data_IF_483020648443
#
_entry.id   IF_483020648443
#
_cell.length_a   1.000
_cell.length_b   1.000
_cell.length_c   1.000
_cell.angle_alpha   90.00
_cell.angle_beta   90.00
_cell.angle_gamma   90.00
#
_symmetry.space_group_name_H-M   'P 1'
#
loop_
_entity.id
_entity.type
_entity.pdbx_description
1 polymer ?
#
# COMPACT_ATOMS: atom_id res chain seq x y z
N UNK A 1 -14.03 10.16 1.21
CA UNK A 1 -12.71 9.90 0.02
C UNK A 1 -12.89 8.74 -0.67
N UNK A 2 -12.66 8.88 -2.64
CA UNK A 2 -12.90 7.68 -3.16
C UNK A 2 -11.61 6.79 -2.91
N UNK A 3 -11.70 5.68 -2.08
CA UNK A 3 -10.68 4.30 -1.98
C UNK A 3 -10.27 3.79 -3.09
N UNK A 4 -11.22 3.32 -3.99
CA UNK A 4 -10.88 2.53 -5.36
C UNK A 4 -9.60 3.73 -6.28
N UNK A 5 -10.58 4.37 -6.44
CA UNK A 5 -9.32 6.02 -6.88
C UNK A 5 -8.18 5.92 -6.26
N UNK A 6 -8.01 6.28 -5.35
CA UNK A 6 -7.13 6.14 -4.08
C UNK A 6 -5.75 4.51 -4.56
N UNK A 7 -6.25 3.62 -3.85
CA UNK A 7 -5.87 2.49 -4.54
C UNK A 7 -5.30 2.33 -5.69
N UNK A 8 -6.06 2.65 -6.99
CA UNK A 8 -5.56 2.75 -8.30
C UNK A 8 -4.21 3.49 -8.13
N UNK A 9 -4.45 4.83 -8.32
CA UNK A 9 -3.32 5.89 -8.02
C UNK A 9 -1.79 5.30 -7.33
N UNK A 10 -2.44 4.58 -5.98
CA UNK A 10 -0.99 4.46 -5.43
C UNK A 10 -0.36 3.15 -6.08
N UNK A 11 -1.09 1.81 -6.65
CA UNK A 11 -0.53 0.90 -7.47
C UNK A 11 0.31 2.03 -8.48
N UNK A 12 -0.11 2.70 -9.14
CA UNK A 12 0.03 3.58 -10.71
C UNK A 12 1.58 3.92 -9.93
N UNK A 13 1.64 4.51 -9.10
CA UNK A 13 2.77 5.44 -8.25
C UNK A 13 3.85 4.47 -8.05
N UNK A 14 3.77 3.12 -7.22
CA UNK A 14 4.53 2.20 -7.26
C UNK A 14 5.72 2.23 -8.46
N UNK A 15 4.28 1.58 -9.35
CA UNK A 15 4.71 1.06 -10.91
C UNK A 15 6.17 2.17 -11.61
N UNK A 16 5.72 3.44 -11.08
CA UNK A 16 6.02 4.34 -12.24
C UNK A 16 7.48 4.97 -11.10
N UNK A 17 7.45 4.46 -9.87
CA UNK A 17 8.69 4.44 -9.20
C UNK A 17 9.28 3.75 -8.88
N UNK A 18 9.22 2.54 -9.52
CA UNK A 18 10.46 0.98 -9.07
C UNK A 18 11.66 1.29 -9.19
N UNK A 19 12.30 2.56 -9.94
CA UNK A 19 13.35 2.25 -9.90
C UNK A 19 13.87 3.31 -8.81
N UNK A 20 12.89 3.74 -7.81
CA UNK A 20 13.72 3.94 -6.26
C UNK A 20 13.29 2.77 -5.71
N UNK A 21 12.79 2.11 -5.35
CA UNK A 21 12.10 1.11 -5.26
C UNK A 21 11.54 -0.16 -6.02
N UNK A 22 12.64 -1.02 -5.49
CA UNK A 22 11.85 -2.12 -6.66
C UNK A 22 9.91 -2.41 -5.79
N UNK A 23 9.30 -2.58 -7.01
CA UNK A 23 7.96 -2.88 -7.45
C UNK A 23 6.97 -4.43 -6.64
N UNK A 24 7.83 -5.27 -6.89
CA UNK A 24 7.51 -6.31 -6.02
C UNK A 24 7.67 -6.08 -4.69
N UNK A 25 8.59 -5.40 -4.65
CA UNK A 25 9.05 -4.86 -2.45
C UNK A 25 7.77 -4.03 -2.21
N UNK A 26 7.71 -3.29 -3.00
CA UNK A 26 6.33 -2.10 -2.27
C UNK A 26 5.17 -2.89 -2.21
N UNK A 27 5.15 -3.50 -3.01
CA UNK A 27 3.56 -4.16 -3.71
C UNK A 27 3.42 -5.35 -2.28
N UNK A 28 5.07 -5.77 -2.23
CA UNK A 28 4.65 -6.56 -0.67
C UNK A 28 4.04 -6.72 0.53
N UNK A 29 4.96 -5.20 0.35
CA UNK A 29 5.01 -4.35 2.30
C UNK A 29 2.86 -4.15 2.25
N UNK A 30 2.43 -3.84 1.11
CA UNK A 30 0.91 -2.95 0.73
C UNK A 30 0.23 -3.76 0.91
N UNK A 31 0.35 -5.09 -0.05
CA UNK A 31 -0.63 -6.10 0.27
C UNK A 31 -0.24 -6.99 1.86
N UNK A 32 1.02 -7.25 2.60
CA UNK A 32 0.87 -7.58 3.96
C UNK A 32 -0.01 -6.81 4.76
N UNK A 33 0.23 -5.39 4.52
CA UNK A 33 -0.16 -4.29 5.04
C UNK A 33 -2.10 -3.77 5.54
N UNK A 34 -2.39 -4.26 4.19
CA UNK A 34 -3.69 -4.53 4.27
C UNK A 34 -4.39 -5.70 4.64
N UNK A 35 -3.66 -6.96 4.23
CA UNK A 35 -4.23 -8.35 5.16
C UNK A 35 -4.24 -7.96 6.49
N UNK A 36 -3.18 -7.52 7.13
CA UNK A 36 -2.87 -7.47 8.73
C UNK A 36 -3.86 -6.32 9.46
N UNK A 37 -4.03 -5.35 8.42
CA UNK A 37 -4.59 -4.28 9.54
C UNK A 37 -3.80 -3.40 10.20
N UNK A 38 -3.14 -4.05 10.80
CA UNK A 38 -2.03 -3.45 11.61
C UNK A 38 -1.01 -3.85 11.65
N UNK A 39 0.37 -3.15 11.55
CA UNK A 39 1.78 -3.33 11.63
C UNK A 39 2.43 -2.55 12.75
N UNK A 40 3.12 -3.28 13.38
CA UNK A 40 3.99 -2.78 14.26
C UNK A 40 5.54 -2.12 13.87
N UNK A 41 6.65 -1.23 13.83
CA UNK A 41 7.82 -0.75 13.57
C UNK A 41 8.19 -2.47 13.19
N UNK A 42 8.41 -3.28 13.88
CA UNK A 42 9.67 -4.36 13.76
C UNK A 42 8.71 -5.22 12.27
N UNK A 43 7.50 -4.88 12.23
CA UNK A 43 7.26 -6.12 11.08
C UNK A 43 7.17 -5.00 9.63
N UNK A 44 7.01 -3.66 9.71
CA UNK A 44 7.50 -3.23 8.62
C UNK A 44 8.73 -3.45 8.42
N UNK A 45 9.99 -3.43 8.78
CA UNK A 45 11.11 -3.54 9.11
C UNK A 45 11.19 -5.18 8.22
N UNK A 46 10.44 -5.88 9.14
CA UNK A 46 10.75 -7.29 7.99
C UNK A 46 10.53 -7.49 6.50
N UNK A 47 9.89 -6.19 5.62
CA UNK A 47 10.12 -5.87 4.58
C UNK A 47 11.42 -5.54 4.16
N UNK A 48 12.21 -5.32 4.72
CA UNK A 48 13.49 -4.40 4.42
C UNK A 48 14.38 -3.17 4.96
N UNK A 49 15.24 -2.86 4.50
CA UNK A 49 16.00 -1.76 5.70
C UNK A 49 15.13 -0.81 5.59
N UNK A 50 15.67 -0.21 7.15
CA UNK A 50 14.98 1.22 7.48
C UNK A 50 14.22 2.06 6.73
N UNK A 51 14.74 2.20 6.11
CA UNK A 51 14.44 3.43 5.16
C UNK A 51 13.74 3.07 3.74
N UNK A 52 13.33 1.60 3.57
CA UNK A 52 12.50 1.02 2.52
C UNK A 52 11.29 1.44 2.72
N UNK A 53 10.62 0.81 3.92
CA UNK A 53 8.89 0.83 4.24
C UNK A 53 8.81 2.46 4.70
N UNK A 54 9.72 3.05 5.11
CA UNK A 54 8.85 4.36 5.26
C UNK A 54 8.95 5.25 4.40
N UNK A 55 9.93 4.95 2.90
CA UNK A 55 9.98 5.13 1.44
C UNK A 55 8.96 4.75 0.88
N UNK A 56 8.46 3.62 0.74
CA UNK A 56 6.93 2.74 0.49
C UNK A 56 5.82 3.52 0.95
N UNK A 57 5.68 3.51 2.47
CA UNK A 57 4.68 4.56 3.01
C UNK A 57 4.66 5.72 2.44
N UNK A 58 5.25 6.91 1.84
CA UNK A 58 5.93 7.84 1.67
C UNK A 58 5.23 7.86 0.16
N UNK A 59 5.57 7.14 -1.04
CA UNK A 59 5.20 6.97 -2.38
C UNK A 59 3.60 6.56 -2.43
N UNK A 60 3.27 5.94 -1.28
CA UNK A 60 1.39 5.66 -1.08
C UNK A 60 1.13 6.60 -0.81
N UNK A 61 1.43 7.41 0.50
CA UNK A 61 0.55 8.44 1.11
C UNK A 61 0.53 9.62 -0.37
N UNK A 62 1.71 9.96 -1.02
CA UNK A 62 1.67 10.84 -1.89
C UNK A 62 0.74 10.55 -2.80
N UNK A 63 0.23 9.77 -3.44
CA UNK A 63 -0.25 9.13 -4.39
C UNK A 63 -1.82 9.08 -4.09
N UNK A 64 -2.32 8.96 -2.54
CA UNK A 64 -3.37 8.85 -1.76
C UNK A 64 -3.82 10.31 -2.01
N UNK A 65 -3.31 11.18 -1.01
CA UNK A 65 -3.18 12.10 -0.39
C UNK A 65 -2.47 13.67 -1.52
N UNK A 66 -1.78 13.09 -1.94
CA UNK A 66 -1.01 14.61 -2.67
C UNK A 66 0.42 14.66 -1.95
N UNK A 67 0.68 15.90 -2.52
CA UNK A 67 2.14 16.58 -1.78
C UNK A 67 1.82 17.20 -0.74
N UNK A 68 1.62 16.43 0.22
CA UNK A 68 1.47 17.04 2.07
C UNK A 68 1.44 15.45 2.41
N UNK A 69 1.58 15.93 4.23
CA UNK A 69 1.75 14.86 5.49
C UNK A 69 0.62 14.18 5.23
N UNK A 70 0.82 12.64 6.00
CA UNK A 70 -0.76 12.31 5.93
C UNK A 70 -1.35 12.81 6.74
N UNK A 71 -2.71 12.78 6.90
CA UNK A 71 -3.71 13.85 6.99
C UNK A 71 -3.99 12.99 8.54
N UNK A 72 -4.33 14.32 9.83
CA UNK A 72 -4.27 13.05 11.15
C UNK A 72 -6.05 12.53 10.98
N UNK A 73 -6.31 13.02 10.08
CA UNK A 73 -7.76 12.45 9.91
C UNK A 73 -8.00 11.89 8.57
N UNK A 74 -9.20 10.69 8.02
CA UNK A 74 -8.87 10.21 7.13
C UNK A 74 -8.05 10.05 5.84
N UNK A 75 -6.57 9.59 6.88
CA UNK A 75 -5.54 8.98 6.57
C UNK A 75 -5.66 7.63 5.79
N UNK A 76 -4.84 7.45 5.10
CA UNK A 76 -4.75 5.49 4.03
C UNK A 76 -4.34 4.70 5.45
N UNK A 77 -3.30 5.32 6.41
CA UNK A 77 -3.40 4.41 7.75
C UNK A 77 -3.52 5.69 8.86
N UNK A 78 -3.10 5.12 10.01
CA UNK A 78 -2.87 6.14 11.33
C UNK A 78 -1.91 5.30 12.03
N UNK A 79 -1.34 6.10 13.10
CA UNK A 79 -0.42 5.56 13.76
C UNK A 79 -1.11 5.89 15.15
N UNK A 80 -1.51 4.30 16.24
CA UNK A 80 -1.98 4.02 17.14
C UNK A 80 -1.20 3.58 17.90
N UNK A 81 -0.25 4.48 19.28
CA UNK A 81 0.66 4.29 19.97
C UNK A 81 2.26 3.69 18.77
N UNK A 82 2.75 2.83 19.05
CA UNK A 82 3.62 2.69 18.34
C UNK A 82 3.61 1.67 17.35
N UNK A 83 2.10 1.11 16.89
CA UNK A 83 1.97 0.24 15.52
C UNK A 83 1.28 1.32 15.01
N UNK A 84 1.06 0.81 13.06
CA UNK A 84 0.64 1.39 11.74
C UNK A 84 -0.66 0.70 11.88
N UNK A 85 -1.66 1.57 11.79
CA UNK A 85 -3.07 1.07 11.41
C UNK A 85 -3.68 1.45 10.12
N UNK A 86 -4.07 0.88 9.23
CA UNK A 86 -4.30 0.69 7.47
C UNK A 86 -5.86 1.48 7.65
N UNK A 87 -5.95 2.24 7.24
CA UNK A 87 -7.55 2.56 6.95
C UNK A 87 -8.33 1.09 6.18
N UNK A 88 -9.53 1.09 6.91
CA UNK A 88 -10.35 -0.43 6.08
C UNK A 88 -10.63 0.00 4.91
N UNK A 89 -11.24 0.72 4.47
CA UNK A 89 -11.66 1.42 3.26
C UNK A 89 -10.83 1.34 2.27
N UNK A 90 -9.40 1.93 2.54
CA UNK A 90 -8.26 1.33 1.93
C UNK A 90 -7.91 0.03 1.47
N UNK A 91 -8.04 -0.55 2.43
CA UNK A 91 -7.52 -1.60 2.38
C UNK A 91 -8.12 -3.11 1.51
N UNK A 92 -9.23 -3.07 1.48
CA UNK A 92 -10.66 -3.63 1.00
C UNK A 92 -10.54 -3.21 -0.45
N UNK A 93 -10.57 -1.51 -1.15
CA UNK A 93 -9.98 -0.96 -2.48
C UNK A 93 -8.67 -1.79 -2.68
N UNK A 94 -7.48 -1.60 -1.79
CA UNK A 94 -5.95 -2.21 -2.29
C UNK A 94 -6.64 -3.41 -2.63
N UNK A 95 -7.06 -4.47 -1.83
CA UNK A 95 -7.19 -5.98 -2.22
C UNK A 95 -7.99 -6.03 -3.55
N UNK A 96 -9.16 -5.20 -3.81
CA UNK A 96 -10.19 -5.36 -4.68
C UNK A 96 -9.07 -5.25 -6.47
N UNK A 97 -7.78 -4.08 -6.60
CA UNK A 97 -7.11 -3.64 -7.18
C UNK A 97 -6.15 -4.23 -7.15
N UNK A 98 -5.56 -5.73 -6.13
CA UNK A 98 -4.37 -6.12 -6.56
C UNK A 98 -5.34 -7.28 -7.31
N UNK A 99 -6.31 -7.79 -6.82
CA UNK A 99 -7.31 -8.98 -7.98
C UNK A 99 -7.78 -8.88 -9.34
N UNK A 100 -8.05 -7.24 -9.33
CA UNK A 100 -8.50 -6.80 -10.87
C UNK A 100 -7.02 -6.93 -12.16
N UNK A 101 -5.68 -6.89 -11.20
CA UNK A 101 -4.37 -7.06 -12.22
C UNK A 101 -3.61 -8.02 -11.98
N UNK A 102 -4.09 -9.71 -11.60
CA UNK A 102 -3.64 -10.91 -11.77
C UNK A 102 -4.16 -11.44 -12.71
N UNK A 103 -3.00 -11.99 -13.85
CA UNK A 103 -3.12 -12.56 -14.95
C UNK A 103 -4.55 -13.34 -14.85
N UNK A 104 -5.52 -13.55 -15.47
CA UNK A 104 -6.45 -14.50 -15.84
C UNK A 104 -6.09 -15.72 -15.91
N UNK A 105 -5.79 -16.65 -14.95
CA UNK A 105 -5.36 -18.12 -14.92
C UNK A 105 -5.71 -18.73 -16.44
N UNK A 106 -4.54 -18.47 -17.22
CA UNK A 106 -4.77 -18.90 -18.50
C UNK A 106 -4.99 -20.68 -18.17
N UNK A 107 -6.36 -21.04 -18.42
CA UNK A 107 -6.30 -22.64 -17.95
C UNK A 107 -7.91 -22.66 -17.97
N UNK A 108 -8.26 -22.43 -19.05
CA UNK A 108 -9.74 -23.68 -18.54
C UNK A 108 -10.26 -23.54 -20.34
N UNK A 109 -9.46 -24.20 -21.30
CA UNK A 109 -9.96 -24.94 -22.49
C UNK A 109 -9.85 -26.30 -22.33
N UNK A 110 -10.95 -27.21 -21.87
CA UNK A 110 -10.52 -28.35 -22.29
C UNK A 110 -11.45 -28.79 -23.36
#
# INVERSE_FOLDING_TARGET
MDWAAAAYRARRQIRVRARVVPENRSLALIDAFAAQGTMSPAALRAHGPADGPATILSLVTIAVHGRGHLPAVNGWYRREGVDFVVHPGFAVAWAAARSCDAPLAAGAGG
#
